data_IF_034726795991
#
_entry.id   IF_034726795991
#
_cell.length_a   1.000
_cell.length_b   1.000
_cell.length_c   1.000
_cell.angle_alpha   90.00
_cell.angle_beta   90.00
_cell.angle_gamma   90.00
#
_symmetry.space_group_name_H-M   'P 1'
#
loop_
_entity.id
_entity.type
_entity.pdbx_description
1 polymer ?
#
# COMPACT_ATOMS: atom_id res chain seq x y z
N UNK A 1 30.40 -40.83 -41.33
CA UNK A 1 31.04 -39.97 -40.80
C UNK A 1 30.25 -38.51 -41.20
N UNK A 2 29.16 -38.00 -40.87
CA UNK A 2 29.05 -36.84 -40.79
C UNK A 2 29.59 -35.77 -40.04
N UNK A 3 30.27 -35.09 -40.52
CA UNK A 3 30.99 -33.76 -40.43
C UNK A 3 30.51 -32.67 -39.32
N UNK A 4 30.75 -32.31 -38.49
CA UNK A 4 29.68 -31.20 -37.70
C UNK A 4 30.05 -30.04 -38.35
N UNK A 5 29.65 -29.52 -39.04
CA UNK A 5 29.75 -27.53 -39.94
C UNK A 5 29.77 -27.15 -39.00
N UNK A 6 30.97 -26.45 -38.77
CA UNK A 6 31.53 -25.19 -37.98
C UNK A 6 30.11 -24.00 -37.55
N UNK A 7 29.68 -24.45 -36.38
CA UNK A 7 28.73 -23.22 -36.48
C UNK A 7 29.38 -21.68 -35.73
N UNK A 8 28.68 -21.08 -36.76
CA UNK A 8 29.42 -19.38 -36.44
C UNK A 8 29.41 -18.70 -35.61
N UNK A 9 30.43 -18.35 -35.05
CA UNK A 9 30.60 -17.39 -33.64
C UNK A 9 29.24 -16.80 -33.74
N UNK A 10 29.18 -15.52 -34.61
CA UNK A 10 28.17 -15.14 -34.35
C UNK A 10 26.57 -15.53 -34.52
N UNK A 11 26.36 -16.73 -35.08
CA UNK A 11 25.13 -17.50 -35.08
C UNK A 11 24.67 -18.07 -33.28
N UNK A 12 25.99 -18.46 -32.53
CA UNK A 12 25.76 -18.35 -30.84
C UNK A 12 25.29 -17.38 -30.48
N UNK A 13 26.31 -16.26 -30.67
CA UNK A 13 26.23 -14.69 -30.39
C UNK A 13 24.72 -14.59 -30.54
N UNK A 14 24.08 -13.99 -31.71
CA UNK A 14 22.86 -14.45 -31.94
C UNK A 14 21.85 -14.90 -31.28
N UNK A 15 22.35 -16.32 -31.34
CA UNK A 15 21.33 -17.13 -30.13
C UNK A 15 21.26 -16.83 -29.01
N UNK A 16 22.01 -16.42 -28.34
CA UNK A 16 22.46 -16.19 -26.95
C UNK A 16 21.68 -14.78 -26.84
N UNK A 17 21.90 -14.01 -27.76
CA UNK A 17 21.27 -13.07 -27.48
C UNK A 17 19.71 -12.76 -27.41
N UNK A 18 18.80 -13.75 -28.63
CA UNK A 18 17.99 -14.30 -28.67
C UNK A 18 17.02 -14.90 -27.54
N UNK A 19 18.11 -15.51 -26.44
CA UNK A 19 18.03 -16.19 -25.76
C UNK A 19 17.53 -15.50 -24.67
N UNK A 20 18.95 -14.46 -24.52
CA UNK A 20 18.60 -13.49 -23.05
C UNK A 20 17.74 -12.81 -23.53
N UNK A 21 17.14 -12.54 -24.80
CA UNK A 21 15.82 -11.73 -24.90
C UNK A 21 14.85 -12.09 -24.86
N UNK A 22 14.64 -13.58 -25.18
CA UNK A 22 13.42 -14.39 -24.50
C UNK A 22 13.23 -14.90 -23.16
N UNK A 23 14.55 -14.50 -22.64
CA UNK A 23 14.19 -14.50 -21.19
C UNK A 23 13.95 -13.40 -20.09
N UNK A 24 14.18 -12.36 -21.12
CA UNK A 24 13.04 -10.54 -20.60
C UNK A 24 11.46 -11.40 -20.59
N UNK A 25 11.10 -12.48 -19.60
CA UNK A 25 9.91 -13.08 -18.71
C UNK A 25 9.08 -11.93 -19.66
N UNK A 26 7.91 -12.89 -20.07
CA UNK A 26 6.53 -12.92 -20.13
C UNK A 26 5.94 -12.60 -18.24
N UNK A 27 6.08 -11.88 -18.01
CA UNK A 27 6.39 -11.35 -16.47
C UNK A 27 4.63 -12.01 -16.56
N UNK A 28 3.97 -13.14 -16.50
CA UNK A 28 2.86 -13.62 -16.06
C UNK A 28 2.52 -12.89 -14.74
N UNK A 29 1.29 -11.99 -15.56
CA UNK A 29 0.40 -11.47 -14.27
C UNK A 29 -0.07 -12.75 -13.81
N UNK A 30 0.22 -13.04 -12.08
CA UNK A 30 -0.18 -13.69 -11.81
C UNK A 30 -1.72 -13.87 -11.32
N UNK A 31 -2.18 -14.40 -11.72
CA UNK A 31 -4.11 -14.11 -11.74
C UNK A 31 -4.71 -14.70 -11.20
N UNK A 32 -5.71 -15.19 -9.67
CA UNK A 32 -6.31 -15.57 -9.76
C UNK A 32 -7.73 -15.28 -9.22
N UNK A 33 -8.70 -16.23 -9.79
CA UNK A 33 -10.02 -16.09 -9.56
C UNK A 33 -10.49 -17.08 -8.11
N UNK A 34 -11.40 -16.56 -7.63
CA UNK A 34 -12.20 -17.04 -6.45
C UNK A 34 -13.03 -16.60 -5.18
N UNK A 35 -13.95 -17.63 -4.95
CA UNK A 35 -14.93 -16.80 -3.81
C UNK A 35 -14.04 -16.37 -2.52
N UNK A 36 -13.70 -15.34 -1.98
CA UNK A 36 -12.61 -15.15 -1.11
C UNK A 36 -13.93 -15.25 0.23
N UNK A 37 -12.56 -16.11 0.86
CA UNK A 37 -13.26 -17.04 2.51
C UNK A 37 -13.59 -15.75 3.31
N UNK A 38 -13.52 -14.56 3.58
CA UNK A 38 -14.31 -13.46 4.57
C UNK A 38 -15.50 -12.93 4.06
N UNK A 39 -14.86 -12.72 2.92
CA UNK A 39 -16.12 -11.33 2.26
C UNK A 39 -16.98 -12.13 1.38
N UNK A 40 -16.72 -13.38 0.83
CA UNK A 40 -17.62 -14.11 0.56
C UNK A 40 -18.22 -14.04 -1.23
N UNK A 41 -17.59 -12.86 -1.75
CA UNK A 41 -18.00 -12.35 -2.90
C UNK A 41 -16.81 -12.87 -4.16
N UNK A 42 -17.02 -13.53 -5.14
CA UNK A 42 -16.49 -13.74 -6.47
C UNK A 42 -15.27 -12.65 -7.10
N UNK A 43 -14.00 -12.99 -6.88
CA UNK A 43 -12.95 -12.26 -6.65
C UNK A 43 -11.43 -12.11 -8.20
N UNK A 44 -11.66 -11.54 -8.52
CA UNK A 44 -10.07 -11.79 -9.54
C UNK A 44 -8.98 -11.28 -8.98
N UNK A 45 -8.22 -11.58 -8.36
CA UNK A 45 -6.79 -10.81 -7.72
C UNK A 45 -5.85 -10.90 -9.18
N UNK A 46 -5.10 -9.75 -9.41
CA UNK A 46 -3.95 -9.04 -10.40
C UNK A 46 -2.73 -9.21 -9.11
N UNK A 47 -1.94 -9.58 -8.97
CA UNK A 47 -0.78 -9.09 -8.74
C UNK A 47 0.74 -9.12 -9.41
N UNK A 48 1.21 -8.11 -9.87
CA UNK A 48 2.58 -8.32 -10.76
C UNK A 48 3.44 -7.20 -10.48
N UNK A 49 4.37 -6.69 -11.09
CA UNK A 49 5.66 -5.62 -10.80
C UNK A 49 5.21 -4.83 -10.39
N UNK A 50 5.13 -4.24 -9.37
CA UNK A 50 4.66 -3.18 -8.84
C UNK A 50 3.28 -2.26 -9.32
N UNK A 51 2.49 -3.61 -9.13
CA UNK A 51 1.18 -3.33 -9.50
C UNK A 51 0.28 -4.53 -8.78
N UNK A 52 -0.77 -4.06 -8.27
CA UNK A 52 -1.82 -5.23 -7.76
C UNK A 52 -2.98 -4.56 -7.91
N UNK A 53 -3.93 -5.51 -8.72
CA UNK A 53 -5.36 -5.51 -8.61
C UNK A 53 -6.61 -6.04 -7.70
N UNK A 54 -7.80 -5.85 -7.61
CA UNK A 54 -8.29 -6.72 -7.70
C UNK A 54 -9.86 -6.73 -8.07
N UNK A 55 -10.58 -7.34 -8.75
CA UNK A 55 -11.61 -7.17 -9.40
C UNK A 55 -13.00 -7.87 -8.24
N UNK A 56 -13.86 -7.25 -8.28
CA UNK A 56 -15.04 -8.00 -7.84
C UNK A 56 -16.17 -8.44 -8.57
N UNK A 57 -16.65 -9.28 -8.61
CA UNK A 57 -17.84 -9.53 -10.10
C UNK A 57 -17.37 -9.06 -11.83
N UNK A 58 -15.73 -8.68 -11.47
CA UNK A 58 -15.03 -8.75 -13.04
C UNK A 58 -15.31 -6.95 -12.43
N UNK A 59 -15.66 -6.10 -11.91
CA UNK A 59 -16.02 -4.96 -11.84
C UNK A 59 -14.14 -4.57 -11.00
N UNK A 60 -13.39 -4.08 -10.88
CA UNK A 60 -12.24 -3.53 -10.47
C UNK A 60 -12.62 -2.42 -9.67
N UNK A 61 -12.06 -3.30 -8.50
CA UNK A 61 -12.34 -2.81 -7.28
C UNK A 61 -11.04 -1.50 -6.51
N UNK A 62 -9.91 -1.92 -6.37
CA UNK A 62 -8.55 -1.78 -6.32
C UNK A 62 -7.66 -1.93 -7.57
N UNK A 63 -6.78 -0.82 -7.53
CA UNK A 63 -5.73 -0.58 -8.76
C UNK A 63 -4.68 0.24 -8.23
N UNK A 64 -3.40 -0.86 -8.66
CA UNK A 64 -1.62 0.33 -8.20
C UNK A 64 -1.47 0.19 -9.92
N UNK A 65 -1.73 1.08 -10.22
CA UNK A 65 -0.96 1.78 -11.64
C UNK A 65 0.22 1.05 -11.71
N UNK A 66 0.77 0.77 -13.11
CA UNK A 66 1.80 0.03 -13.17
C UNK A 66 3.08 0.84 -13.31
N UNK A 67 4.37 0.05 -12.34
CA UNK A 67 5.54 1.18 -12.56
C UNK A 67 5.64 1.58 -13.91
N UNK A 68 5.46 0.99 -15.10
CA UNK A 68 6.26 1.03 -16.40
C UNK A 68 5.86 2.00 -17.20
N UNK A 69 4.25 2.93 -17.00
CA UNK A 69 3.44 3.40 -17.50
C UNK A 69 3.21 5.29 -16.66
N UNK A 70 3.53 6.08 -17.28
CA UNK A 70 3.29 7.78 -16.57
C UNK A 70 1.74 7.37 -16.37
N UNK A 71 1.41 7.75 -15.03
CA UNK A 71 -0.02 7.86 -14.25
C UNK A 71 -0.09 9.44 -14.22
N UNK A 72 -1.11 10.12 -14.81
CA UNK A 72 -0.96 11.81 -14.92
C UNK A 72 -0.12 12.54 -14.69
N UNK A 73 0.87 11.21 -16.03
CA UNK A 73 2.17 13.09 -16.24
C UNK A 73 3.24 12.44 -14.54
N UNK A 74 3.39 11.25 -13.98
CA UNK A 74 4.29 10.82 -12.86
C UNK A 74 4.40 9.43 -13.57
N UNK A 75 5.50 9.28 -13.23
CA UNK A 75 6.43 7.71 -13.19
C UNK A 75 6.49 7.41 -11.28
N UNK A 76 5.45 6.28 -11.06
CA UNK A 76 5.63 6.42 -9.38
C UNK A 76 5.34 4.32 -9.48
N UNK A 77 4.73 4.20 -7.91
CA UNK A 77 4.81 2.83 -8.04
C UNK A 77 5.77 1.39 -8.25
N UNK A 78 7.35 2.17 -8.32
CA UNK A 78 8.41 1.69 -8.35
C UNK A 78 8.83 0.57 -7.24
N UNK A 79 9.29 -0.32 -7.83
CA UNK A 79 9.92 -1.00 -6.74
C UNK A 79 10.68 -0.69 -5.88
N UNK A 80 12.08 -0.05 -6.37
CA UNK A 80 12.87 0.51 -5.06
C UNK A 80 11.87 2.14 -4.57
N UNK A 81 11.01 1.88 -3.47
CA UNK A 81 10.56 2.83 -3.55
C UNK A 81 11.10 4.11 -2.66
N UNK A 82 12.39 4.64 -2.32
CA UNK A 82 13.40 5.78 -2.09
C UNK A 82 14.58 5.82 -3.45
N UNK A 83 14.58 6.51 -4.37
CA UNK A 83 15.14 6.33 -5.48
C UNK A 83 15.36 8.09 -6.23
N UNK A 84 16.23 8.55 -7.30
CA UNK A 84 16.21 9.75 -7.64
C UNK A 84 15.09 10.50 -8.39
N UNK A 85 14.36 9.46 -8.89
CA UNK A 85 12.95 9.90 -10.02
C UNK A 85 12.19 9.67 -9.25
N UNK A 86 11.75 9.55 -8.10
CA UNK A 86 10.76 9.90 -7.19
C UNK A 86 10.26 11.23 -7.26
N UNK A 87 9.15 11.90 -8.00
CA UNK A 87 8.39 13.18 -7.95
C UNK A 87 8.29 14.15 -6.52
N UNK A 88 8.78 15.42 -6.64
CA UNK A 88 8.78 15.65 -4.88
C UNK A 88 7.10 16.17 -5.38
N UNK A 89 6.82 16.65 -3.91
CA UNK A 89 5.27 17.04 -3.23
C UNK A 89 4.54 17.63 -4.98
N UNK A 90 5.45 19.23 -4.40
CA UNK A 90 5.41 20.21 -5.87
C UNK A 90 5.16 19.93 -7.17
N UNK A 91 6.07 18.77 -7.62
CA UNK A 91 5.81 18.70 -9.20
C UNK A 91 4.66 17.61 -9.06
N UNK A 92 4.59 16.51 -8.19
CA UNK A 92 3.47 15.41 -8.48
C UNK A 92 2.22 16.46 -8.21
N UNK A 93 1.70 16.89 -7.33
CA UNK A 93 0.71 17.51 -7.26
C UNK A 93 0.20 18.51 -8.26
N UNK A 94 0.99 19.71 -8.62
CA UNK A 94 0.86 20.40 -10.30
C UNK A 94 0.61 19.31 -11.79
N UNK A 95 0.98 17.93 -11.29
CA UNK A 95 1.00 17.05 -12.73
C UNK A 95 -0.11 16.22 -12.35
N UNK A 96 -1.16 16.28 -11.14
CA UNK A 96 -1.96 16.25 -10.98
C UNK A 96 -3.12 17.17 -11.47
N UNK A 97 -3.01 18.48 -11.45
CA UNK A 97 -3.72 19.67 -11.62
C UNK A 97 -3.87 19.89 -13.24
N UNK A 98 -2.31 19.82 -13.69
CA UNK A 98 -2.02 19.70 -14.75
C UNK A 98 -3.40 18.63 -15.37
N UNK A 99 -3.89 17.88 -14.54
CA UNK A 99 -4.08 16.40 -15.57
C UNK A 99 -5.75 16.61 -15.42
N UNK A 100 -5.98 17.28 -14.51
CA UNK A 100 -7.15 18.07 -14.27
C UNK A 100 -7.68 19.13 -15.45
N UNK A 101 -7.08 19.25 -15.98
CA UNK A 101 -7.09 20.26 -17.39
C UNK A 101 -6.95 19.60 -18.56
N UNK A 102 -7.44 18.40 -18.90
CA UNK A 102 -6.80 17.72 -19.81
C UNK A 102 -5.55 17.98 -20.29
N UNK A 103 -4.63 17.67 -19.79
CA UNK A 103 -3.22 18.03 -20.49
C UNK A 103 -2.78 16.62 -21.41
N UNK A 104 -3.28 15.11 -20.40
CA UNK A 104 -2.69 14.01 -20.67
C UNK A 104 -3.47 13.37 -21.46
N UNK A 105 -3.19 12.71 -22.77
CA UNK A 105 -4.24 12.50 -23.80
C UNK A 105 -5.28 10.99 -22.89
N UNK A 106 -4.72 10.35 -21.84
CA UNK A 106 -4.69 9.28 -21.55
C UNK A 106 -5.80 9.77 -19.73
N UNK A 107 -6.22 11.13 -19.67
CA UNK A 107 -6.56 11.16 -18.42
C UNK A 107 -7.21 12.61 -18.90
N UNK A 108 -8.71 12.20 -19.33
CA UNK A 108 -9.57 13.62 -19.58
C UNK A 108 -9.96 14.26 -18.73
N UNK A 109 -10.14 15.42 -19.01
CA UNK A 109 -11.20 16.13 -18.01
C UNK A 109 -11.85 15.46 -16.79
N UNK A 110 -11.59 15.47 -15.32
CA UNK A 110 -12.89 14.56 -14.89
C UNK A 110 -14.29 15.60 -14.79
N UNK A 111 -15.08 14.80 -14.94
CA UNK A 111 -16.83 15.44 -14.56
C UNK A 111 -16.68 16.30 -12.71
N UNK A 112 -16.17 15.37 -12.65
CA UNK A 112 -16.04 15.96 -10.91
C UNK A 112 -14.70 15.30 -10.51
N UNK A 113 -14.46 16.66 -9.36
CA UNK A 113 -12.97 16.25 -8.83
C UNK A 113 -13.09 16.89 -7.97
N UNK A 114 -12.92 16.24 -6.18
CA UNK A 114 -13.04 16.44 -4.61
C UNK A 114 -11.70 16.18 -4.32
N UNK A 115 -11.29 17.02 -2.99
CA UNK A 115 -10.18 16.42 -2.24
C UNK A 115 -10.98 15.75 -1.44
N UNK A 116 -10.08 14.44 -1.00
CA UNK A 116 -10.64 13.59 -0.69
C UNK A 116 -10.71 13.70 1.34
N UNK A 117 -11.67 12.82 2.36
CA UNK A 117 -11.35 12.97 3.82
C UNK A 117 -11.81 14.14 4.32
N UNK A 118 -10.89 14.35 5.34
CA UNK A 118 -11.13 16.08 6.44
C UNK A 118 -10.75 16.84 5.31
N UNK A 119 -10.13 16.91 4.47
CA UNK A 119 -10.23 18.32 3.33
C UNK A 119 -11.62 18.17 2.19
N UNK A 120 -11.99 17.11 2.21
CA UNK A 120 -13.44 17.60 1.06
C UNK A 120 -14.56 19.06 1.26
N UNK A 121 -14.44 19.31 2.01
CA UNK A 121 -14.71 20.47 2.68
C UNK A 121 -14.75 21.86 2.01
N UNK A 122 -13.30 21.68 1.88
CA UNK A 122 -12.36 23.03 1.32
C UNK A 122 -11.78 22.86 0.05
N UNK A 123 -12.44 21.68 -1.06
CA UNK A 123 -12.55 21.71 -2.29
C UNK A 123 -12.33 22.89 -2.91
N UNK A 124 -13.55 23.44 -3.08
CA UNK A 124 -13.78 24.84 -4.06
C UNK A 124 -12.53 25.54 -3.15
N UNK A 125 -13.09 26.07 -2.19
CA UNK A 125 -11.40 27.21 -1.77
C UNK A 125 -10.33 26.90 -2.13
N UNK A 126 -9.57 25.73 -1.83
CA UNK A 126 -9.10 25.46 -2.56
C UNK A 126 -8.41 25.45 -4.38
N UNK A 127 -8.94 25.12 -4.51
CA UNK A 127 -9.08 24.97 -6.26
C UNK A 127 -9.91 26.23 -6.91
N UNK A 128 -10.02 27.40 -5.90
CA UNK A 128 -10.05 28.48 -6.54
C UNK A 128 -8.33 29.55 -6.32
N UNK A 129 -7.69 29.15 -6.00
CA UNK A 129 -6.58 29.43 -5.61
C UNK A 129 -5.34 29.49 -6.70
N UNK A 130 -4.66 30.02 -7.20
CA UNK A 130 -3.16 30.43 -7.90
C UNK A 130 -2.78 29.05 -7.41
N UNK A 131 -1.82 28.02 -8.38
CA UNK A 131 -0.94 26.92 -8.17
C UNK A 131 -0.65 26.79 -7.23
N UNK A 132 0.17 27.62 -7.10
CA UNK A 132 1.45 27.89 -5.99
C UNK A 132 0.74 27.78 -4.56
N UNK A 133 -0.39 28.74 -4.90
CA UNK A 133 -1.13 28.79 -3.25
C UNK A 133 -1.95 27.65 -3.07
N UNK A 134 -2.38 26.60 -4.05
CA UNK A 134 -2.91 25.19 -3.82
C UNK A 134 -2.12 24.39 -3.24
N UNK A 135 -0.75 23.96 -3.40
CA UNK A 135 0.16 23.61 -2.99
C UNK A 135 0.87 23.65 -2.18
N UNK A 136 0.89 25.16 -1.02
CA UNK A 136 1.14 25.49 0.07
C UNK A 136 -0.08 25.00 0.78
N UNK A 137 -1.54 25.11 0.93
CA UNK A 137 -2.30 25.01 1.40
C UNK A 137 -2.56 23.37 1.28
N UNK A 138 -2.33 22.85 0.23
CA UNK A 138 -2.24 21.18 0.98
C UNK A 138 -1.48 20.69 1.83
N UNK A 139 0.06 21.49 1.17
CA UNK A 139 0.94 20.81 2.29
C UNK A 139 0.36 21.12 3.59
N UNK A 140 0.10 22.66 3.83
CA UNK A 140 -0.72 22.53 5.41
C UNK A 140 -2.04 21.58 5.51
N UNK A 141 -3.23 21.49 5.17
CA UNK A 141 -4.08 20.51 5.29
C UNK A 141 -3.86 19.25 5.12
N UNK A 142 -2.61 18.77 4.30
CA UNK A 142 -2.07 17.21 4.55
C UNK A 142 -1.11 17.07 5.52
N UNK A 143 -0.99 18.19 6.63
CA UNK A 143 0.15 17.74 7.88
C UNK A 143 1.39 17.57 7.65
N UNK A 144 1.90 17.82 6.19
CA UNK A 144 2.92 18.13 5.87
C UNK A 144 4.10 18.90 6.31
N UNK A 145 3.56 20.09 6.96
CA UNK A 145 4.26 21.30 7.91
C UNK A 145 4.41 21.00 8.92
N UNK A 146 3.88 19.73 9.37
CA UNK A 146 3.81 19.85 10.98
C UNK A 146 2.74 20.31 11.64
N UNK A 147 2.48 20.16 12.93
CA UNK A 147 1.25 20.52 13.90
C UNK A 147 1.37 22.57 13.48
N UNK A 148 2.40 23.02 13.66
CA UNK A 148 2.16 24.61 13.72
C UNK A 148 1.85 24.59 11.53
N UNK A 149 1.98 23.61 11.36
CA UNK A 149 1.72 24.05 9.67
C UNK A 149 0.22 25.02 9.27
N UNK A 150 -0.71 24.43 10.08
CA UNK A 150 -2.02 24.53 10.28
C UNK A 150 -2.34 25.69 9.92
N UNK A 151 -1.89 26.74 10.90
CA UNK A 151 -1.93 27.83 11.51
C UNK A 151 -1.86 28.74 9.94
N UNK A 152 -0.74 28.02 8.61
CA UNK A 152 -1.38 28.82 7.46
C UNK A 152 -2.67 29.10 6.82
N UNK A 153 -3.88 27.79 7.66
CA UNK A 153 -4.59 27.47 6.59
C UNK A 153 -5.41 28.91 6.84
N UNK A 154 -5.28 30.08 8.09
CA UNK A 154 -6.17 30.91 8.36
C UNK A 154 -5.87 32.03 7.16
N UNK A 155 -4.57 32.29 6.41
CA UNK A 155 -4.63 33.02 5.96
C UNK A 155 -5.28 32.65 4.40
N UNK A 156 -6.38 31.26 3.78
CA UNK A 156 -7.17 31.19 2.76
C UNK A 156 -8.38 30.62 3.09
N UNK A 157 -9.02 30.89 1.76
CA UNK A 157 -10.58 31.39 1.72
C UNK A 157 -11.18 29.87 2.86
N UNK A 158 -12.48 29.84 3.40
CA UNK A 158 -13.29 29.11 3.94
C UNK A 158 -12.47 28.17 5.07
N UNK A 159 -11.78 28.83 5.38
CA UNK A 159 -11.12 27.94 6.94
C UNK A 159 -11.00 29.00 7.73
N UNK A 160 -11.64 28.42 9.11
CA UNK A 160 -11.78 29.72 10.50
C UNK A 160 -10.95 28.78 11.48
N UNK A 161 -10.74 29.28 12.74
CA UNK A 161 -10.06 29.05 13.79
C UNK A 161 -10.63 27.79 14.25
N UNK A 162 -11.63 27.26 14.22
CA UNK A 162 -11.84 25.82 14.65
C UNK A 162 -11.57 25.09 13.98
N UNK A 163 -11.60 25.05 12.88
CA UNK A 163 -11.18 24.03 11.93
C UNK A 163 -10.09 23.70 11.68
N UNK A 164 -9.00 24.77 11.93
CA UNK A 164 -7.23 24.80 12.44
C UNK A 164 -7.29 24.50 13.77
N UNK A 165 -8.23 24.50 14.82
CA UNK A 165 -7.97 23.76 15.93
C UNK A 165 -8.40 22.14 16.06
N UNK A 166 -9.52 21.96 15.16
CA UNK A 166 -9.46 20.91 14.92
C UNK A 166 -8.47 19.68 13.82
N UNK A 167 -8.02 20.29 13.47
CA UNK A 167 -6.85 19.78 12.53
C UNK A 167 -5.91 19.00 13.40
N UNK A 168 -5.54 20.40 14.36
CA UNK A 168 -4.40 20.25 15.18
C UNK A 168 -4.46 19.14 16.32
N UNK A 169 -5.87 19.13 16.75
CA UNK A 169 -6.34 18.39 17.68
C UNK A 169 -6.42 16.66 16.97
N UNK A 170 -6.74 16.59 15.85
CA UNK A 170 -6.55 15.45 14.80
C UNK A 170 -5.17 14.99 14.61
N UNK A 171 -4.03 15.79 14.32
CA UNK A 171 -2.85 15.75 13.83
C UNK A 171 -2.82 14.21 14.60
N UNK A 172 -1.73 13.80 13.80
CA UNK A 172 -0.78 12.58 13.83
C UNK A 172 0.33 12.30 12.93
N UNK A 173 1.29 12.43 13.92
CA UNK A 173 2.60 11.95 13.14
C UNK A 173 2.69 10.09 12.76
N UNK A 174 2.63 10.26 11.44
CA UNK A 174 2.80 8.84 10.46
C UNK A 174 4.23 8.84 10.31
N UNK A 175 4.15 7.17 10.81
CA UNK A 175 5.69 6.79 10.26
C UNK A 175 5.90 5.68 9.75
N UNK A 176 6.51 5.24 8.52
CA UNK A 176 6.87 3.98 7.70
C UNK A 176 8.46 3.41 7.86
N UNK A 177 8.29 2.11 8.47
CA UNK A 177 10.05 1.88 8.26
C UNK A 177 9.72 1.39 6.34
N UNK A 178 11.21 2.23 5.86
CA UNK A 178 11.31 1.27 4.64
C UNK A 178 12.97 1.24 4.55
N UNK A 179 13.24 -0.42 4.48
CA UNK A 179 14.52 -0.66 4.82
C UNK A 179 15.22 -0.56 6.31
N UNK A 180 15.94 -0.28 6.51
CA UNK A 180 16.83 0.23 8.20
C UNK A 180 16.54 1.22 8.70
N UNK A 181 15.62 2.15 8.03
CA UNK A 181 15.47 3.66 8.34
C UNK A 181 13.73 4.05 8.66
N UNK A 182 13.63 5.04 9.58
CA UNK A 182 11.91 5.43 9.62
C UNK A 182 11.69 6.75 9.26
N UNK A 183 11.03 6.51 8.35
CA UNK A 183 9.97 7.93 7.61
C UNK A 183 9.30 8.67 7.68
N UNK A 184 8.81 10.15 8.35
CA UNK A 184 7.66 10.75 8.21
C UNK A 184 6.98 10.81 7.13
N UNK A 185 5.17 10.12 7.08
CA UNK A 185 4.80 9.31 6.36
C UNK A 185 3.34 10.21 5.89
N UNK A 186 2.89 10.82 4.67
CA UNK A 186 1.71 11.39 4.47
C UNK A 186 1.01 10.53 3.46
N UNK A 187 -0.35 10.73 2.87
CA UNK A 187 -1.31 10.73 2.45
C UNK A 187 -2.10 11.35 1.93
N UNK A 188 -2.12 12.17 0.66
CA UNK A 188 -3.56 12.67 0.59
C UNK A 188 -4.31 11.71 -0.40
N UNK A 189 -5.79 12.29 -0.10
CA UNK A 189 -6.49 11.37 -1.19
C UNK A 189 -7.59 12.32 -1.56
N UNK A 190 -7.87 11.95 -3.18
CA UNK A 190 -8.46 12.56 -3.91
C UNK A 190 -9.51 12.07 -4.83
N UNK A 191 -11.24 12.39 -5.04
CA UNK A 191 -12.34 11.63 -5.47
C UNK A 191 -12.14 12.37 -7.32
N UNK A 192 -12.91 11.27 -7.80
CA UNK A 192 -12.61 11.27 -9.49
C UNK A 192 -13.89 10.99 -9.88
N UNK A 193 -14.88 11.78 -10.82
CA UNK A 193 -15.56 11.18 -11.79
C UNK A 193 -15.21 11.54 -12.97
N UNK A 194 -15.24 10.51 -13.73
CA UNK A 194 -14.69 10.11 -15.03
C UNK A 194 -15.50 9.62 -16.05
N UNK A 195 -15.36 9.80 -17.03
CA UNK A 195 -16.62 8.73 -18.37
C UNK A 195 -15.70 7.48 -18.50
N UNK A 196 -15.30 6.71 -17.68
CA UNK A 196 -15.03 5.30 -17.58
C UNK A 196 -15.87 4.56 -17.31
N UNK A 197 -15.74 3.58 -17.68
CA UNK A 197 -16.97 2.31 -17.39
C UNK A 197 -17.54 2.11 -16.04
N UNK A 198 -16.96 2.85 -14.79
CA UNK A 198 -17.09 2.49 -13.64
C UNK A 198 -17.37 4.08 -12.72
N UNK A 199 -17.59 5.20 -13.54
CA UNK A 199 -17.75 6.54 -13.41
C UNK A 199 -17.50 7.38 -12.34
N UNK A 200 -16.44 6.70 -11.33
CA UNK A 200 -15.97 7.36 -10.43
C UNK A 200 -14.73 6.50 -9.27
N UNK A 201 -13.71 6.87 -8.80
CA UNK A 201 -13.29 6.11 -7.69
C UNK A 201 -12.26 7.55 -6.82
N UNK A 202 -11.74 7.01 -6.06
CA UNK A 202 -10.80 7.64 -4.96
C UNK A 202 -8.77 7.30 -5.43
N UNK A 203 -7.89 8.42 -5.46
CA UNK A 203 -7.08 8.01 -5.84
C UNK A 203 -5.92 8.66 -4.07
N UNK A 204 -4.92 8.18 -4.15
CA UNK A 204 -4.26 7.73 -2.61
C UNK A 204 -3.11 8.43 -3.43
N UNK A 205 -2.17 9.26 -2.63
CA UNK A 205 -0.65 9.97 -3.28
C UNK A 205 -0.13 10.08 -1.95
N UNK A 206 0.77 8.63 -1.94
CA UNK A 206 1.28 8.61 -0.70
C UNK A 206 3.08 9.14 -0.78
N UNK A 207 3.44 9.71 0.12
CA UNK A 207 4.80 10.42 0.39
C UNK A 207 5.46 10.42 1.61
N UNK A 208 6.76 10.42 1.16
CA UNK A 208 7.89 10.11 2.04
C UNK A 208 8.47 11.42 2.79
N UNK A 209 9.00 11.99 3.39
CA UNK A 209 9.96 13.08 3.67
C UNK A 209 11.21 12.61 4.26
N UNK A 210 12.38 13.37 2.46
CA UNK A 210 13.42 12.13 2.78
C UNK A 210 14.85 13.38 3.14
N UNK A 211 15.65 13.18 3.21
CA UNK A 211 16.53 14.39 3.52
C UNK A 211 17.31 14.50 2.84
N UNK A 212 17.27 15.93 2.09
CA UNK A 212 17.40 16.64 1.46
C UNK A 212 17.01 16.84 -0.17
N UNK A 213 15.64 16.46 0.38
CA UNK A 213 14.84 16.11 -1.13
C UNK A 213 13.36 16.67 -0.50
N UNK A 214 12.89 17.32 0.48
CA UNK A 214 11.42 17.49 0.67
C UNK A 214 10.51 16.37 0.99
N UNK A 215 9.17 16.26 0.80
CA UNK A 215 8.25 15.64 0.51
C UNK A 215 8.37 14.84 -0.67
N UNK A 216 8.23 13.54 -1.24
CA UNK A 216 8.75 13.01 -2.65
C UNK A 216 7.69 11.95 -2.39
N UNK A 217 6.46 11.36 -3.43
CA UNK A 217 6.01 10.98 -4.01
C UNK A 217 6.00 9.52 -3.99
N UNK A 218 6.06 8.32 -3.13
CA UNK A 218 5.96 6.72 -3.49
C UNK A 218 5.43 5.59 -4.12
N UNK A 219 3.98 6.03 -3.72
CA UNK A 219 3.01 5.59 -4.13
C UNK A 219 1.88 6.23 -5.28
N UNK A 220 0.65 5.73 -5.80
CA UNK A 220 0.03 5.97 -6.10
C UNK A 220 -0.98 4.50 -6.31
N UNK A 221 -2.65 5.03 -5.62
CA UNK A 221 -3.39 3.65 -5.49
C UNK A 221 -4.88 3.84 -5.72
N UNK A 222 -5.79 3.35 -6.64
CA UNK A 222 -6.76 4.13 -6.74
C UNK A 222 -8.00 3.07 -6.41
N UNK A 223 -9.65 3.02 -5.79
CA UNK A 223 -10.08 2.56 -5.34
C UNK A 223 -11.20 3.24 -5.67
N UNK A 224 -12.10 2.12 -6.69
CA UNK A 224 -13.20 2.41 -7.23
C UNK A 224 -14.49 1.65 -6.13
N UNK A 225 -14.69 2.46 -4.90
CA UNK A 225 -15.93 2.46 -4.49
C UNK A 225 -16.50 3.86 -3.50
N UNK A 226 -17.81 4.30 -3.89
CA UNK A 226 -18.17 5.74 -3.31
C UNK A 226 -18.37 4.71 -1.22
N UNK A 227 -18.22 4.13 -0.77
CA UNK A 227 -18.40 3.74 0.30
C UNK A 227 -17.59 4.21 1.29
N UNK A 228 -16.21 4.71 0.76
CA UNK A 228 -14.75 5.42 2.27
C UNK A 228 -16.17 5.87 2.95
N UNK A 229 -16.87 6.77 2.75
CA UNK A 229 -17.51 7.40 4.25
C UNK A 229 -18.17 6.67 4.70
N UNK A 230 -18.89 5.30 4.31
CA UNK A 230 -19.60 4.12 4.98
C UNK A 230 -18.60 3.49 5.74
N UNK A 231 -17.24 3.56 5.34
CA UNK A 231 -16.78 2.38 5.84
C UNK A 231 -15.66 3.02 7.01
N UNK A 232 -15.38 3.72 6.96
CA UNK A 232 -14.76 4.62 8.18
C UNK A 232 -13.53 3.98 8.53
N UNK A 233 -13.06 3.95 7.87
CA UNK A 233 -11.04 2.96 8.27
C UNK A 233 -10.32 4.08 7.67
N UNK A 234 -9.30 3.43 8.97
CA UNK A 234 -7.64 3.44 8.63
C UNK A 234 -7.05 3.37 7.27
N UNK A 235 -6.66 4.87 6.97
CA UNK A 235 -5.65 4.69 6.00
C UNK A 235 -4.52 5.49 6.54
N UNK A 236 -3.52 4.63 7.14
CA UNK A 236 -2.07 5.22 7.37
C UNK A 236 -1.59 6.43 6.73
N UNK A 237 -1.05 7.52 7.14
CA UNK A 237 -0.99 8.85 6.42
C UNK A 237 -1.74 10.19 6.02
N UNK A 238 -3.15 9.40 6.34
CA UNK A 238 -4.23 10.37 6.08
C UNK A 238 -4.88 10.72 7.04
N UNK A 239 -4.55 12.35 6.83
CA UNK A 239 -5.25 13.07 8.12
C UNK A 239 -6.71 12.80 8.19
N UNK A 240 -7.17 12.78 9.67
CA UNK A 240 -8.63 12.17 10.22
C UNK A 240 -8.74 10.35 10.55
N UNK A 241 -7.94 9.93 10.23
CA UNK A 241 -7.35 8.71 10.19
C UNK A 241 -6.78 8.22 11.42
N UNK A 242 -7.61 6.91 12.56
CA UNK A 242 -7.61 6.88 13.90
C UNK A 242 -6.67 5.26 14.22
N UNK A 243 -5.75 5.34 14.44
CA UNK A 243 -4.85 4.14 14.71
C UNK A 243 -5.58 3.00 15.36
N UNK A 244 -6.14 3.56 16.57
CA UNK A 244 -7.26 2.50 17.09
C UNK A 244 -8.03 2.08 16.62
N UNK A 245 -8.54 2.35 15.34
CA UNK A 245 -9.34 1.32 14.24
C UNK A 245 -9.02 0.19 14.07
N UNK A 246 -6.95 -0.40 14.56
CA UNK A 246 -6.75 -1.24 13.96
C UNK A 246 -6.33 -2.33 15.16
N UNK A 247 -7.16 -1.66 16.09
CA UNK A 247 -6.88 -2.43 17.86
C UNK A 247 -7.27 -4.42 17.09
N UNK A 248 -8.26 -4.51 16.79
CA UNK A 248 -8.97 -5.22 16.30
C UNK A 248 -8.64 -6.51 15.27
N UNK A 249 -7.78 -5.83 14.21
CA UNK A 249 -7.46 -6.13 13.00
C UNK A 249 -5.62 -6.69 13.92
N UNK A 250 -5.16 -5.88 14.51
CA UNK A 250 -4.32 -6.05 15.00
C UNK A 250 -4.42 -7.64 16.07
N UNK A 251 -4.79 -7.46 17.32
CA UNK A 251 -5.55 -8.72 17.80
C UNK A 251 -5.48 -9.92 17.14
N UNK A 252 -6.70 -9.82 16.06
CA UNK A 252 -6.49 -10.94 15.41
C UNK A 252 -5.08 -11.75 14.12
N UNK A 253 -4.45 -10.69 14.16
CA UNK A 253 -3.19 -10.91 13.30
C UNK A 253 -2.18 -11.46 14.34
N UNK A 254 -2.35 -11.22 15.51
CA UNK A 254 -1.17 -11.61 17.23
C UNK A 254 -2.32 -12.95 17.58
N UNK A 255 -2.75 -13.61 17.11
CA UNK A 255 -4.01 -14.00 17.75
C UNK A 255 -4.07 -14.04 19.42
N UNK A 256 -4.80 -12.67 19.47
CA UNK A 256 -5.12 -12.46 20.71
C UNK A 256 -4.09 -11.97 21.64
N UNK A 257 -2.83 -12.20 20.94
CA UNK A 257 -1.65 -12.00 22.16
C UNK A 257 -1.00 -10.61 21.71
N UNK A 258 -0.55 -9.79 22.63
CA UNK A 258 0.24 -8.64 23.01
C UNK A 258 1.14 -8.62 22.66
N UNK A 259 1.88 -7.50 21.59
CA UNK A 259 3.31 -7.27 22.14
C UNK A 259 4.60 -7.22 22.91
N UNK A 260 5.42 -7.72 23.21
CA UNK A 260 6.09 -8.04 24.37
C UNK A 260 5.48 -9.45 25.32
N UNK A 261 4.54 -10.13 25.35
CA UNK A 261 4.77 -11.37 26.13
C UNK A 261 4.88 -12.17 26.24
N UNK A 262 5.56 -12.39 27.11
CA UNK A 262 6.74 -13.83 27.50
C UNK A 262 6.34 -15.16 27.07
N UNK A 263 7.28 -15.44 26.53
CA UNK A 263 7.03 -17.03 26.39
C UNK A 263 5.94 -18.01 27.00
N UNK A 264 6.57 -17.91 28.00
CA UNK A 264 5.62 -18.48 28.81
C UNK A 264 4.04 -18.01 29.32
N UNK A 265 3.95 -17.30 29.31
CA UNK A 265 2.63 -16.58 29.26
C UNK A 265 1.29 -16.90 27.59
N UNK A 266 2.41 -16.61 27.06
CA UNK A 266 1.63 -16.91 25.13
C UNK A 266 1.81 -18.89 25.52
N UNK A 267 2.60 -19.40 25.91
CA UNK A 267 2.40 -20.78 26.07
C UNK A 267 1.14 -21.51 26.61
N UNK A 268 1.23 -20.69 27.96
CA UNK A 268 0.17 -21.19 28.84
C UNK A 268 -1.17 -20.62 28.37
N UNK A 269 -1.54 -19.65 27.55
CA UNK A 269 -2.20 -19.38 26.71
C UNK A 269 -2.54 -19.97 25.53
N UNK A 270 -2.29 -20.59 24.92
CA UNK A 270 -2.45 -21.39 23.97
C UNK A 270 -2.31 -22.96 23.33
N UNK A 271 -1.11 -23.69 24.80
CA UNK A 271 -1.07 -25.03 25.00
C UNK A 271 0.25 -25.15 23.12
N UNK A 272 0.45 -24.18 22.73
CA UNK A 272 1.62 -24.52 21.66
C UNK A 272 2.33 -25.79 21.73
N UNK A 273 2.99 -26.21 19.92
CA UNK A 273 4.23 -27.16 19.99
C UNK A 273 5.24 -25.97 20.47
N UNK A 274 6.40 -26.23 21.64
CA UNK A 274 8.04 -25.78 21.87
C UNK A 274 8.58 -26.05 20.72
N UNK A 275 9.01 -25.29 19.98
CA UNK A 275 9.96 -25.80 18.64
C UNK A 275 11.26 -24.93 18.63
N UNK A 276 12.48 -24.97 17.67
CA UNK A 276 13.78 -24.75 18.15
C UNK A 276 13.87 -23.11 17.92
N UNK A 277 14.75 -22.75 18.76
CA UNK A 277 14.88 -21.46 18.96
C UNK A 277 13.80 -20.63 18.98
N UNK A 278 13.48 -20.98 20.84
CA UNK A 278 12.34 -20.44 21.38
C UNK A 278 11.05 -20.30 20.35
N UNK A 279 10.44 -20.80 20.11
CA UNK A 279 9.32 -20.59 19.23
C UNK A 279 7.96 -20.77 19.61
N UNK A 280 6.71 -20.87 19.35
CA UNK A 280 6.11 -21.79 19.85
C UNK A 280 4.68 -21.71 18.76
N UNK A 281 4.88 -23.66 18.36
CA UNK A 281 3.77 -23.51 17.40
C UNK A 281 2.25 -24.13 17.72
N UNK A 282 1.22 -23.62 16.28
CA UNK A 282 -0.10 -24.12 16.71
C UNK A 282 -0.22 -24.56 15.41
N UNK A 283 -0.73 -26.20 15.01
CA UNK A 283 -0.95 -26.36 13.96
C UNK A 283 -2.18 -26.14 14.28
N UNK A 284 -2.69 -26.31 12.82
CA UNK A 284 -4.53 -26.45 12.16
C UNK A 284 -5.31 -25.48 12.71
N UNK A 285 -5.11 -24.38 13.12
CA UNK A 285 -5.20 -23.19 13.19
C UNK A 285 -5.86 -22.11 11.61
N UNK A 286 -6.62 -21.06 12.01
CA UNK A 286 -6.77 -20.10 10.84
C UNK A 286 -6.25 -18.73 11.30
N UNK A 287 -6.18 -18.08 9.78
CA UNK A 287 -6.28 -16.40 10.03
C UNK A 287 -7.16 -16.04 9.00
N UNK A 288 -8.10 -15.74 9.19
CA UNK A 288 -8.77 -14.51 7.93
C UNK A 288 -10.16 -15.80 7.19
N UNK A 289 -10.11 -17.08 7.91
CA UNK A 289 -10.80 -17.76 7.63
C UNK A 289 -10.49 -19.21 6.42
N UNK A 290 -8.28 -18.83 6.71
CA UNK A 290 -7.98 -19.61 5.58
C UNK A 290 -7.40 -20.55 6.89
N UNK A 291 -7.43 -21.64 6.68
CA UNK A 291 -6.60 -22.75 7.60
C UNK A 291 -4.94 -22.78 7.13
N UNK A 292 -4.36 -22.64 8.37
CA UNK A 292 -2.85 -22.14 8.41
C UNK A 292 -2.24 -22.71 9.42
N UNK A 293 -0.54 -23.41 9.81
CA UNK A 293 0.03 -23.16 11.10
C UNK A 293 0.24 -21.69 11.61
N UNK A 294 0.41 -21.52 12.74
CA UNK A 294 0.91 -20.11 13.16
C UNK A 294 2.42 -20.52 14.27
N UNK A 295 3.46 -20.09 13.82
CA UNK A 295 4.36 -19.53 15.06
C UNK A 295 4.65 -18.18 15.12
N UNK A 296 4.65 -18.56 16.96
CA UNK A 296 5.41 -17.21 17.31
C UNK A 296 6.44 -17.24 17.57
N UNK A 297 7.55 -16.30 17.57
CA UNK A 297 8.67 -16.40 17.59
C UNK A 297 9.26 -14.96 18.47
N UNK A 298 10.43 -15.36 19.49
CA UNK A 298 10.44 -14.18 20.99
C UNK A 298 11.96 -13.92 20.78
N UNK A 299 12.17 -12.76 21.17
CA UNK A 299 13.45 -12.42 21.00
C UNK A 299 14.12 -13.09 21.86
N UNK A 300 15.76 -12.18 22.19
CA UNK A 300 16.57 -12.66 22.86
C UNK A 300 16.23 -12.52 24.58
N UNK A 301 15.31 -11.81 24.99
CA UNK A 301 14.54 -11.18 26.40
C UNK A 301 13.19 -12.29 26.74
N UNK A 302 12.93 -13.11 25.90
CA UNK A 302 11.53 -13.86 25.48
C UNK A 302 10.72 -13.23 25.61
N UNK A 303 11.05 -12.27 24.57
CA UNK A 303 9.17 -11.51 24.44
C UNK A 303 8.75 -11.48 23.18
N UNK A 304 7.90 -11.58 22.78
CA UNK A 304 6.78 -12.16 21.61
C UNK A 304 7.30 -11.06 20.81
N UNK A 305 8.01 -11.22 19.51
CA UNK A 305 7.69 -9.64 18.75
C UNK A 305 7.99 -10.55 17.05
N UNK A 306 7.02 -11.28 17.10
CA UNK A 306 6.98 -11.50 15.58
C UNK A 306 5.83 -12.78 15.44
N UNK A 307 4.72 -12.69 14.68
CA UNK A 307 3.90 -14.12 14.43
C UNK A 307 4.17 -14.58 12.71
N UNK A 308 3.94 -15.43 12.57
CA UNK A 308 4.44 -15.85 11.20
C UNK A 308 3.08 -17.39 10.88
N UNK A 309 2.63 -17.09 10.22
CA UNK A 309 0.83 -17.90 9.40
C UNK A 309 1.78 -18.34 8.43
N UNK A 310 2.05 -19.76 8.05
CA UNK A 310 2.07 -20.67 7.05
C UNK A 310 0.89 -21.28 6.43
N UNK A 311 -0.03 -20.96 4.94
CA UNK A 311 -1.26 -21.50 4.43
C UNK A 311 -0.28 -22.46 3.77
N UNK A 312 -1.19 -23.43 3.59
CA UNK A 312 -1.32 -24.89 2.94
C UNK A 312 -1.45 -24.77 1.67
N UNK A 313 -1.83 -23.45 0.73
CA UNK A 313 -2.08 -23.22 -0.69
C UNK A 313 -1.52 -22.40 -1.55
N UNK A 314 -1.36 -21.96 -2.47
CA UNK A 314 -0.89 -21.10 -3.62
C UNK A 314 -2.32 -20.01 -3.14
N UNK A 315 -3.21 -20.34 -3.29
CA UNK A 315 -4.85 -19.37 -3.35
C UNK A 315 -4.75 -18.28 -2.42
N UNK A 316 -4.20 -18.39 -1.60
CA UNK A 316 -4.48 -18.35 0.31
C UNK A 316 -3.11 -17.00 -0.22
N UNK A 317 -2.25 -16.98 -0.80
CA UNK A 317 -1.82 -15.27 -0.98
C UNK A 317 -2.82 -14.54 -1.33
N UNK A 318 -3.34 -14.51 -2.42
CA UNK A 318 -4.39 -13.48 -3.23
C UNK A 318 -5.22 -13.26 -2.03
N UNK A 319 -6.14 -14.55 -1.17
CA UNK A 319 -7.02 -14.34 0.06
C UNK A 319 -6.25 -13.61 0.84
N UNK A 320 -5.21 -13.64 1.33
CA UNK A 320 -4.54 -13.03 2.72
C UNK A 320 -3.91 -11.39 1.61
N UNK A 321 -3.50 -11.18 0.31
CA UNK A 321 -3.56 -9.98 0.21
C UNK A 321 -4.96 -9.06 0.26
N UNK A 322 -5.90 -9.46 0.20
CA UNK A 322 -7.53 -9.29 -0.24
C UNK A 322 -7.66 -8.43 1.21
N UNK A 323 -7.74 -9.75 2.24
CA UNK A 323 -7.89 -9.38 3.82
C UNK A 323 -6.97 -8.20 4.37
N UNK A 324 -5.43 -8.31 3.86
CA UNK A 324 -4.46 -7.49 4.21
C UNK A 324 -4.87 -5.77 3.80
N UNK A 325 -5.26 -6.14 2.64
CA UNK A 325 -6.24 -4.60 2.14
C UNK A 325 -6.85 -4.14 2.81
N UNK A 326 -8.18 -4.87 3.14
CA UNK A 326 -9.59 -4.30 3.71
C UNK A 326 -9.40 -4.22 5.40
N UNK A 327 -7.91 -4.12 5.78
CA UNK A 327 -7.77 -3.49 7.19
C UNK A 327 -6.73 -2.38 7.60
N UNK A 328 -5.78 -3.30 6.51
CA UNK A 328 -4.80 -2.08 6.44
C UNK A 328 -4.46 -1.10 5.47
N UNK A 329 -5.11 -1.33 4.47
CA UNK A 329 -5.34 -0.09 3.18
C UNK A 329 -4.00 -0.73 2.08
N UNK A 330 -2.96 0.28 1.77
CA UNK A 330 -2.43 0.45 0.20
C UNK A 330 -0.83 -0.36 0.93
N UNK A 331 -0.80 -1.31 0.05
CA UNK A 331 0.92 -1.81 0.50
C UNK A 331 1.80 -0.61 0.16
N UNK A 332 2.35 -0.85 0.45
CA UNK A 332 3.78 -0.08 0.67
C UNK A 332 4.98 -0.32 -0.52
N UNK A 333 5.19 -1.58 -0.26
CA UNK A 333 5.88 -2.62 -1.52
C UNK A 333 5.58 -3.50 -2.12
N UNK A 334 5.24 -4.23 -3.34
CA UNK A 334 5.19 -5.16 -3.83
C UNK A 334 6.19 -5.31 -4.97
N UNK A 335 7.00 -6.08 -4.39
CA UNK A 335 7.93 -6.50 -5.86
C UNK A 335 8.00 -7.58 -6.74
N UNK A 336 8.58 -7.87 -7.33
CA UNK A 336 8.75 -9.21 -8.77
C UNK A 336 7.84 -10.39 -8.04
N UNK A 337 8.63 -11.09 -6.74
CA UNK A 337 8.74 -12.32 -5.95
C UNK A 337 7.23 -12.32 -5.35
N UNK A 338 6.30 -11.37 -5.40
CA UNK A 338 4.99 -11.67 -4.93
C UNK A 338 5.47 -11.39 -3.58
N UNK A 339 6.74 -10.42 -3.21
CA UNK A 339 6.76 -9.84 -1.53
C UNK A 339 6.04 -8.65 -1.62
N UNK A 340 4.47 -8.90 -0.87
CA UNK A 340 3.92 -7.59 -0.33
C UNK A 340 4.41 -7.32 0.79
N UNK A 341 4.58 -5.52 0.93
CA UNK A 341 4.49 -5.41 2.45
C UNK A 341 3.76 -4.32 2.57
N UNK A 342 3.16 -3.91 3.95
CA UNK A 342 2.80 -3.22 4.88
C UNK A 342 3.63 -2.80 5.88
N UNK A 343 4.22 -1.03 5.66
CA UNK A 343 5.61 -0.65 6.94
C UNK A 343 4.60 0.42 7.54
N UNK A 344 4.10 -0.31 8.74
CA UNK A 344 3.43 0.79 9.58
C UNK A 344 4.84 1.19 10.18
N UNK A 345 4.32 2.25 11.65
CA UNK A 345 4.86 2.73 12.65
C UNK A 345 5.63 1.62 13.71
N UNK A 346 4.36 0.47 13.93
CA UNK A 346 4.72 -0.21 14.78
C UNK A 346 5.29 -1.31 14.39
N UNK A 347 4.55 -1.97 13.07
CA UNK A 347 4.90 -2.97 12.59
C UNK A 347 5.27 -3.45 11.12
N UNK A 348 5.72 -4.58 10.74
CA UNK A 348 5.70 -4.73 9.60
C UNK A 348 4.74 -6.06 9.27
N UNK A 349 3.96 -5.91 8.12
CA UNK A 349 3.39 -6.93 7.42
C UNK A 349 4.33 -7.70 6.66
N UNK A 350 4.50 -8.86 6.07
CA UNK A 350 5.03 -9.61 4.81
C UNK A 350 4.36 -10.60 4.68
N UNK A 351 4.08 -10.19 3.54
CA UNK A 351 3.23 -11.42 2.60
C UNK A 351 4.11 -11.88 1.38
N UNK A 352 4.45 -13.18 1.32
CA UNK A 352 4.72 -14.03 0.44
C UNK A 352 4.87 -14.95 -0.33
N UNK A 353 4.05 -14.64 -1.58
CA UNK A 353 3.68 -15.52 -2.07
C UNK A 353 4.76 -16.32 -3.87
N UNK A 354 5.98 -16.04 -3.13
CA UNK A 354 6.74 -17.24 -4.11
C UNK A 354 7.18 -18.58 -3.81
N UNK A 355 6.50 -18.95 -2.65
CA UNK A 355 6.36 -20.32 -2.22
C UNK A 355 5.13 -21.55 -3.04
N UNK A 356 4.94 -22.67 -2.75
CA UNK A 356 3.88 -23.50 -2.55
C UNK A 356 2.76 -23.35 -1.76
N UNK A 357 3.18 -22.81 -0.25
CA UNK A 357 2.72 -22.45 0.92
C UNK A 357 2.84 -20.67 1.30
N UNK A 358 2.10 -20.27 0.73
CA UNK A 358 2.55 -18.83 1.37
C UNK A 358 2.74 -18.18 2.74
N UNK A 359 3.46 -17.65 3.20
CA UNK A 359 3.60 -16.96 3.94
C UNK A 359 3.22 -15.88 4.80
N UNK A 360 2.19 -15.23 5.61
CA UNK A 360 1.81 -13.95 6.14
C UNK A 360 2.67 -13.86 7.64
N UNK A 361 3.42 -12.39 7.80
CA UNK A 361 4.00 -12.57 9.09
C UNK A 361 3.89 -11.06 9.47
N UNK A 362 3.98 -10.88 10.75
CA UNK A 362 3.53 -9.19 11.54
C UNK A 362 4.89 -9.40 12.40
N UNK A 363 5.57 -8.59 11.96
CA UNK A 363 6.77 -8.21 12.90
C UNK A 363 6.43 -6.81 13.73
N UNK A 364 6.70 -6.61 15.14
CA UNK A 364 6.38 -5.66 16.11
C UNK A 364 7.86 -5.20 16.00
N UNK A 365 7.85 -3.51 16.42
CA UNK A 365 9.05 -2.93 16.66
C UNK A 365 9.09 -2.66 17.85
#
# INVERSE_FOLDING_TARGET
MITLKRISKKLVLSLTIAIMLASYTLAYAASSSFTHPEVGEYMTVHVSYGGAQFDIYGFPYYVVPSPTRSHRGVKVNKSELINKDNPPFDTAITKLFDSLNGRYKNFPVPKSFRLGGTAEPYTEYIMALPVEQRLEALKALGGFNGLEGYDALLGYPGFTADDVAKFKQEHREYRVKIRNNIYPYRVLQFYFEEDDAYGYFNERYAFVETKGRSWVLLRIAKEYDIAYAQRSKYIHGLSGSNAEDLLDANSEALYGMSPGMSFEEVLAQTNGVVGKKNTITLNDTELYRMPCSLTFHFDDENRLYKTTYKFTQRQSYYSAFVSLYIRYYDPLVINANKKTAWNLDNMLIELNGDSKTPTLSFEIY
#
